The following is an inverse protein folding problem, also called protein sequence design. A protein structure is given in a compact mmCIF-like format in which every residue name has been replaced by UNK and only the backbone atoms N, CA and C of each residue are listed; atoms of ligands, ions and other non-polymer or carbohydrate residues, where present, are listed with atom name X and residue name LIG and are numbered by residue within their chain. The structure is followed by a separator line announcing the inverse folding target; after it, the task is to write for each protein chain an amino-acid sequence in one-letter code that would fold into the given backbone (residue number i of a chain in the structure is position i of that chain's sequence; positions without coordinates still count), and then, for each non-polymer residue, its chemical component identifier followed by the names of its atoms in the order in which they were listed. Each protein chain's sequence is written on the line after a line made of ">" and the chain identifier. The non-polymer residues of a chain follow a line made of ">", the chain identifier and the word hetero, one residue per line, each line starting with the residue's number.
data_IF_525260601490
#
_entry.id   IF_525260601490
#
_cell.length_a   1.000
_cell.length_b   1.000
_cell.length_c   1.000
_cell.angle_alpha   90.00
_cell.angle_beta   90.00
_cell.angle_gamma   90.00
#
_symmetry.space_group_name_H-M   'P 1'
#
loop_
_entity.id
_entity.type
_entity.pdbx_description
1 polymer ?
#
# COMPACT_ATOMS: atom_id res chain seq x y z
N UNK A 1 26.90 10.62 -0.33
CA UNK A 1 25.64 10.29 -1.31
C UNK A 1 25.02 10.28 -0.73
N UNK A 2 23.52 10.70 -0.56
CA UNK A 2 22.60 10.77 -0.12
C UNK A 2 22.01 9.19 -0.99
N UNK A 3 21.74 8.37 0.72
CA UNK A 3 21.08 7.14 0.40
C UNK A 3 19.58 7.30 -0.73
N UNK A 4 19.97 6.82 -1.95
CA UNK A 4 18.53 6.32 -2.64
C UNK A 4 17.77 5.91 -1.89
N UNK A 5 16.07 6.85 -1.92
CA UNK A 5 14.98 6.06 -0.92
C UNK A 5 14.20 6.43 -1.97
N UNK A 6 13.09 5.34 -2.15
CA UNK A 6 12.14 5.28 -2.78
C UNK A 6 10.92 4.49 -2.26
N UNK A 7 10.02 4.51 -1.97
CA UNK A 7 9.00 3.64 -1.83
C UNK A 7 7.00 3.87 -2.74
N UNK A 8 6.73 3.07 -3.17
CA UNK A 8 5.58 2.49 -4.33
C UNK A 8 4.53 2.14 -3.15
N UNK A 9 3.68 1.93 -2.73
CA UNK A 9 2.52 1.01 -2.56
C UNK A 9 1.35 1.32 -3.28
N UNK A 10 0.64 0.28 -3.58
CA UNK A 10 -0.67 0.42 -4.73
C UNK A 10 -1.60 -0.56 -4.23
N UNK A 11 -2.59 -0.47 -3.86
CA UNK A 11 -3.90 -1.54 -3.65
C UNK A 11 -4.84 -1.04 -4.58
N UNK A 12 -5.86 -2.04 -5.39
CA UNK A 12 -6.69 -1.83 -6.24
C UNK A 12 -7.36 -2.15 -6.92
N UNK A 13 -8.56 -2.37 -7.44
CA UNK A 13 -9.59 -3.45 -7.90
C UNK A 13 -10.59 -2.51 -9.42
N UNK A 14 -10.98 -3.67 -10.25
CA UNK A 14 -11.97 -3.05 -10.97
C UNK A 14 -13.30 -3.90 -10.23
N UNK A 15 -13.89 -3.36 -10.00
CA UNK A 15 -15.24 -3.52 -9.28
C UNK A 15 -16.08 -2.97 -10.62
N UNK A 16 -17.55 -3.40 -10.02
CA UNK A 16 -19.15 -2.97 -11.37
C UNK A 16 -19.30 -1.52 -11.34
N UNK A 17 -18.71 -0.71 -10.61
CA UNK A 17 -18.33 0.83 -10.52
C UNK A 17 -17.30 1.25 -11.10
N UNK A 18 -16.10 0.67 -11.21
CA UNK A 18 -15.16 1.23 -12.16
C UNK A 18 -13.44 0.55 -11.14
N UNK A 19 -12.69 1.52 -11.27
CA UNK A 19 -11.36 1.40 -10.75
C UNK A 19 -11.54 1.81 -9.25
N UNK A 20 -11.60 1.28 -8.12
CA UNK A 20 -10.85 1.20 -6.83
C UNK A 20 -9.32 1.44 -6.84
N UNK A 21 -9.02 2.36 -6.03
CA UNK A 21 -7.87 2.15 -5.59
C UNK A 21 -7.14 3.07 -4.83
N UNK A 22 -6.10 2.75 -3.57
CA UNK A 22 -5.28 3.74 -2.92
C UNK A 22 -4.07 3.40 -3.37
N UNK A 23 -3.63 4.71 -3.42
CA UNK A 23 -1.73 4.48 -3.95
C UNK A 23 -0.91 5.73 -2.99
N UNK A 24 0.48 5.53 -2.80
CA UNK A 24 0.69 6.47 -2.08
C UNK A 24 2.55 6.31 -2.91
N UNK A 25 3.10 6.96 -2.36
CA UNK A 25 4.82 7.26 -3.31
C UNK A 25 5.44 8.66 -2.51
N UNK A 26 6.68 7.47 -1.98
CA UNK A 26 7.59 8.39 -0.81
C UNK A 26 8.65 8.76 -2.16
N UNK A 27 9.18 9.76 -3.03
CA UNK A 27 10.63 10.11 -3.61
C UNK A 27 11.35 10.59 -2.99
N UNK A 28 12.56 10.02 -3.79
CA UNK A 28 14.04 10.51 -3.28
C UNK A 28 13.88 12.08 -2.53
N UNK A 29 13.35 12.95 -3.15
CA UNK A 29 12.93 14.47 -2.92
C UNK A 29 12.14 14.40 -1.82
N UNK A 30 11.97 13.89 -0.77
CA UNK A 30 11.19 13.94 0.22
C UNK A 30 9.12 13.99 -0.09
N UNK A 31 9.05 14.21 -1.55
CA UNK A 31 7.90 14.47 -1.72
C UNK A 31 6.82 12.85 -1.50
N UNK A 32 5.72 13.02 -0.96
CA UNK A 32 4.81 12.36 -0.63
C UNK A 32 3.86 12.60 -1.75
N UNK A 33 2.96 11.29 -2.58
CA UNK A 33 2.21 11.52 -3.77
C UNK A 33 1.31 10.88 -2.82
N UNK A 34 0.03 11.20 -2.71
CA UNK A 34 -1.31 10.19 -2.33
C UNK A 34 -2.50 10.53 -3.25
N UNK A 35 -3.11 9.45 -3.11
CA UNK A 35 -4.25 9.17 -4.37
C UNK A 35 -4.80 7.98 -3.99
N UNK A 36 -6.45 8.68 -3.73
CA UNK A 36 -7.45 7.40 -3.03
C UNK A 36 -8.96 7.61 -4.36
N UNK A 37 -9.33 6.87 -4.85
CA UNK A 37 -10.07 6.69 -5.31
C UNK A 37 -11.30 5.85 -5.03
N UNK A 38 -11.94 5.48 -3.51
CA UNK A 38 -12.68 4.72 -3.32
C UNK A 38 -13.91 5.07 -2.93
N UNK A 39 -14.83 4.27 -3.53
CA UNK A 39 -16.27 3.93 -3.55
C UNK A 39 -16.88 3.21 -3.05
N UNK A 40 -16.62 3.39 -1.30
CA UNK A 40 -17.32 2.68 -0.67
C UNK A 40 -18.77 2.46 -0.50
N UNK A 41 -18.76 1.31 -1.34
CA UNK A 41 -20.02 0.37 -1.28
C UNK A 41 -19.94 -0.88 -1.24
N UNK A 42 -19.97 -1.76 -0.48
CA UNK A 42 -20.35 -3.33 -0.48
C UNK A 42 -20.06 -4.05 -1.77
N UNK A 43 -19.00 -3.60 -2.55
CA UNK A 43 -18.11 -4.18 -3.72
C UNK A 43 -17.21 -4.92 -3.43
N UNK A 44 -17.46 -5.95 -4.52
CA UNK A 44 -16.17 -7.06 -4.35
C UNK A 44 -14.82 -7.00 -4.63
N UNK A 45 -13.81 -7.89 -3.70
CA UNK A 45 -12.97 -8.32 -3.19
C UNK A 45 -11.70 -7.16 -3.98
N UNK A 46 -11.03 -6.57 -3.43
CA UNK A 46 -9.25 -6.31 -4.02
C UNK A 46 -8.85 -7.17 -4.46
N UNK A 47 -7.96 -7.11 -5.80
CA UNK A 47 -7.40 -8.19 -6.31
C UNK A 47 -5.55 -8.10 -6.44
N UNK A 48 -5.29 -6.73 -6.49
CA UNK A 48 -4.05 -6.60 -6.57
C UNK A 48 -3.50 -5.27 -5.53
N UNK A 49 -2.55 -5.82 -4.96
CA UNK A 49 -1.36 -4.53 -4.18
C UNK A 49 -0.15 -5.32 -4.75
N UNK A 50 1.00 -3.97 -4.90
CA UNK A 50 2.18 -4.13 -5.25
C UNK A 50 2.96 -3.17 -3.59
N UNK A 51 4.16 -3.43 -4.05
CA UNK A 51 5.33 -2.91 -2.99
C UNK A 51 6.16 -2.62 -3.41
N UNK A 52 7.02 -1.66 -4.29
CA UNK A 52 8.24 -1.36 -4.98
C UNK A 52 8.86 -0.54 -3.59
N UNK A 53 10.37 -0.71 -3.35
CA UNK A 53 10.84 -0.57 -2.32
C UNK A 53 12.52 0.00 -3.03
N UNK A 54 13.07 1.25 -2.90
CA UNK A 54 14.49 0.93 -3.22
C UNK A 54 15.21 2.22 -1.70
N UNK A 55 16.11 1.00 -1.52
CA UNK A 55 16.59 1.51 -0.35
C UNK A 55 18.34 1.71 -0.37
N UNK A 56 19.40 2.75 -0.69
CA UNK A 56 20.45 2.31 -1.57
C UNK A 56 20.57 1.51 -2.81
N UNK A 57 21.40 0.53 -2.29
CA UNK A 57 21.55 -0.40 -3.65
C UNK A 57 21.00 -1.52 -3.64
N UNK A 58 19.93 -1.58 -2.80
CA UNK A 58 18.35 -2.59 -2.75
C UNK A 58 17.59 -2.03 -3.35
N UNK A 59 17.04 -2.97 -4.12
CA UNK A 59 15.97 -2.77 -4.81
C UNK A 59 15.09 -4.20 -4.86
N UNK A 60 13.25 -3.90 -4.30
CA UNK A 60 12.91 -5.22 -4.11
C UNK A 60 11.29 -4.49 -4.55
N UNK A 61 10.40 -5.53 -5.62
CA UNK A 61 9.34 -5.24 -6.04
C UNK A 61 8.40 -6.43 -5.86
N UNK A 62 7.20 -6.26 -5.03
CA UNK A 62 6.58 -7.58 -4.98
C UNK A 62 4.97 -6.77 -5.31
N UNK A 63 4.12 -7.93 -6.05
CA UNK A 63 2.77 -8.18 -6.20
C UNK A 63 2.53 -9.49 -6.10
N UNK A 64 1.16 -8.93 -5.69
CA UNK A 64 0.23 -10.31 -4.71
C UNK A 64 -1.05 -9.75 -5.05
N UNK A 65 -1.88 -10.94 -4.74
CA UNK A 65 -3.57 -10.76 -3.85
C UNK A 65 -3.98 -10.14 -2.99
N UNK A 66 -4.78 -9.03 -2.99
CA UNK A 66 -4.90 -8.19 -1.72
C UNK A 66 -4.77 -9.44 -0.57
N UNK A 67 -4.34 -9.52 0.70
CA UNK A 67 -4.37 -9.73 2.12
C UNK A 67 -5.21 -9.41 2.98
N UNK A 68 -6.22 -10.05 2.96
CA UNK A 68 -7.12 -9.50 4.36
C UNK A 68 -7.35 -9.48 5.34
N UNK A 69 -6.70 -10.32 5.42
CA UNK A 69 -6.48 -10.83 7.08
C UNK A 69 -5.26 -11.41 7.14
N UNK A 70 -4.78 -12.04 8.87
CA UNK A 70 -4.12 -12.92 8.76
C UNK A 70 -4.76 -14.35 8.92
N UNK A 71 -5.47 -15.12 8.45
CA UNK A 71 -6.00 -16.12 7.75
C UNK A 71 -5.40 -16.40 6.98
N UNK A 72 -5.57 -15.21 5.77
CA UNK A 72 -5.42 -15.59 4.57
C UNK A 72 -3.73 -15.37 4.28
N UNK A 73 -2.73 -14.97 5.01
CA UNK A 73 -1.87 -15.00 5.86
C UNK A 73 -0.87 -16.72 5.97
N UNK A 74 -1.65 -17.60 6.83
CA UNK A 74 -1.27 -18.50 7.33
C UNK A 74 -1.82 -19.54 6.96
N UNK A 75 -2.94 -19.74 5.41
CA UNK A 75 -2.90 -20.31 4.93
C UNK A 75 -2.33 -20.60 3.46
N UNK A 76 -1.32 -19.53 3.08
CA UNK A 76 -0.36 -18.57 2.07
C UNK A 76 0.65 -20.05 2.21
N UNK A 77 1.26 -20.19 0.77
CA UNK A 77 2.69 -20.93 0.95
C UNK A 77 3.87 -20.18 1.18
N UNK A 78 3.98 -19.00 2.10
CA UNK A 78 4.67 -18.65 2.78
C UNK A 78 4.47 -17.60 3.52
N UNK A 79 3.55 -17.87 4.90
CA UNK A 79 3.27 -17.50 5.83
C UNK A 79 4.41 -16.44 6.82
N UNK A 80 5.59 -16.80 6.60
CA UNK A 80 6.65 -15.73 7.05
C UNK A 80 6.67 -14.60 6.27
N UNK A 81 6.87 -14.92 5.31
CA UNK A 81 7.33 -13.48 4.45
C UNK A 81 6.16 -12.67 4.48
N UNK A 82 4.99 -12.96 4.04
CA UNK A 82 3.41 -12.55 3.95
C UNK A 82 3.29 -11.93 5.13
N UNK A 83 3.09 -12.61 6.21
CA UNK A 83 2.88 -11.66 7.91
C UNK A 83 4.16 -10.34 7.87
N UNK A 84 5.42 -10.28 7.24
CA UNK A 84 6.26 -9.60 6.90
C UNK A 84 5.83 -8.25 6.25
N UNK A 85 5.29 -8.93 5.32
CA UNK A 85 4.82 -8.01 4.05
C UNK A 85 3.14 -7.49 4.69
N UNK A 86 2.82 -8.31 5.09
CA UNK A 86 1.27 -7.77 6.04
C UNK A 86 1.53 -6.36 6.78
N UNK A 87 2.36 -6.61 7.89
CA UNK A 87 2.44 -5.62 8.81
C UNK A 87 3.23 -4.14 8.29
N UNK A 88 3.92 -4.60 7.54
CA UNK A 88 5.04 -3.62 6.64
C UNK A 88 3.70 -2.60 6.13
N UNK A 89 3.19 -3.34 5.57
CA UNK A 89 1.85 -2.28 4.85
C UNK A 89 1.15 -1.37 5.74
N UNK A 90 0.55 -2.23 6.78
CA UNK A 90 -0.11 -1.95 7.73
C UNK A 90 0.32 -0.63 8.17
N UNK A 91 1.80 -0.86 8.54
CA UNK A 91 2.44 0.64 9.68
C UNK A 91 2.73 1.87 8.41
N UNK A 92 3.07 1.46 6.96
CA UNK A 92 2.99 2.10 5.89
C UNK A 92 1.47 3.43 5.84
N UNK A 93 0.58 2.04 6.13
CA UNK A 93 -0.98 2.78 6.02
C UNK A 93 -1.03 3.76 6.94
N UNK A 94 -0.99 3.48 8.13
CA UNK A 94 -0.69 4.33 9.47
C UNK A 94 -0.47 5.48 9.58
N UNK A 95 0.88 5.72 8.47
CA UNK A 95 1.56 6.72 8.98
C UNK A 95 1.46 7.34 7.29
N UNK A 96 1.20 6.95 6.51
CA UNK A 96 0.91 8.12 5.25
C UNK A 96 -1.02 8.70 5.71
N UNK A 97 -1.56 7.91 6.57
CA UNK A 97 -2.74 8.63 6.98
C UNK A 97 -2.92 9.83 7.97
N UNK A 98 -2.26 9.19 8.80
CA UNK A 98 -1.70 10.25 9.58
C UNK A 98 -1.17 11.24 9.28
N UNK A 99 -0.44 11.35 8.43
CA UNK A 99 0.52 12.54 7.60
C UNK A 99 -0.97 13.50 7.24
N UNK A 100 -1.28 12.58 6.21
CA UNK A 100 -2.36 12.92 5.24
C UNK A 100 -3.77 13.56 6.31
N UNK A 101 -4.06 12.71 7.09
CA UNK A 101 -5.15 13.25 8.01
C UNK A 101 -4.53 14.76 9.06
N UNK A 102 -3.61 14.48 9.22
CA UNK A 102 -3.11 16.12 9.90
C UNK A 102 -2.91 16.86 9.57
N UNK A 103 -2.17 17.02 8.09
CA UNK A 103 -1.62 17.84 7.24
C UNK A 103 -2.94 18.72 6.58
N UNK A 104 -3.80 17.69 5.93
CA UNK A 104 -5.00 18.42 4.98
C UNK A 104 -6.12 18.56 6.09
N UNK A 105 -6.11 17.87 7.21
CA UNK A 105 -7.75 17.99 7.96
C UNK A 105 -9.05 17.47 7.58
N UNK A 106 -8.49 16.46 6.59
CA UNK A 106 -9.55 15.63 5.86
C UNK A 106 -9.23 13.76 6.87
N UNK A 107 -10.50 13.20 6.48
CA UNK A 107 -10.49 11.59 7.07
C UNK A 107 -9.96 10.83 5.52
N UNK A 108 -8.35 10.12 5.31
CA UNK A 108 -7.60 9.98 4.33
C UNK A 108 -8.62 7.93 4.08
N UNK A 109 -10.12 8.20 4.40
CA UNK A 109 -10.59 7.42 4.23
C UNK A 109 -12.24 7.06 4.20
#
# INVERSE_FOLDING_TARGET
>A
MESDFYLRYYVGHKGKFGHEFLEFEFRPDGKLRYANNSNYKNDVMIRKEELEIVIGDEHISFTTSKIGSLIDVNQSKDPEGLRVFYYLVQDLKCLVFSLIGLHFKIKPI
#
